data_IF_634784688034
#
_entry.id   IF_634784688034
#
_cell.length_a   1.000
_cell.length_b   1.000
_cell.length_c   1.000
_cell.angle_alpha   90.00
_cell.angle_beta   90.00
_cell.angle_gamma   90.00
#
_symmetry.space_group_name_H-M   'P 1'
#
loop_
_entity.id
_entity.type
_entity.pdbx_description
1 polymer ?
#
# COMPACT_ATOMS: atom_id res chain seq x y z
N UNK A 1 -3.83 -65.45 -4.05
CA UNK A 1 -4.95 -64.77 -4.30
C UNK A 1 -3.77 -63.29 -4.99
N UNK A 2 -3.45 -63.52 -6.59
CA UNK A 2 -2.35 -62.39 -6.91
C UNK A 2 -3.06 -60.97 -6.97
N UNK A 3 -2.59 -60.38 -6.55
CA UNK A 3 -3.16 -58.80 -7.14
C UNK A 3 -2.59 -58.69 -8.40
N UNK A 4 -3.65 -57.89 -9.25
CA UNK A 4 -3.84 -58.08 -10.85
C UNK A 4 -3.29 -56.59 -10.38
N UNK A 5 -1.81 -55.87 -10.60
CA UNK A 5 -1.75 -54.14 -10.85
C UNK A 5 -2.25 -53.83 -12.29
N UNK A 6 -3.51 -53.40 -12.06
CA UNK A 6 -3.95 -52.51 -13.82
C UNK A 6 -3.33 -51.44 -13.60
N UNK A 7 -2.31 -51.39 -15.09
CA UNK A 7 -1.45 -50.83 -15.44
C UNK A 7 -2.23 -49.29 -16.05
N UNK A 8 -2.22 -47.74 -15.12
CA UNK A 8 -2.81 -46.58 -15.37
C UNK A 8 -2.83 -46.17 -17.15
N UNK A 9 -3.95 -46.65 -17.60
CA UNK A 9 -3.69 -46.17 -19.00
C UNK A 9 -3.28 -44.23 -19.44
N UNK A 10 -1.98 -44.73 -19.67
CA UNK A 10 -1.41 -43.22 -20.33
C UNK A 10 -2.48 -42.62 -21.25
N UNK A 11 -3.36 -41.67 -20.74
CA UNK A 11 -4.18 -40.91 -21.45
C UNK A 11 -3.21 -40.11 -22.40
N UNK A 12 -2.83 -40.40 -23.53
CA UNK A 12 -2.23 -39.84 -24.75
C UNK A 12 -2.88 -38.72 -25.45
N UNK A 13 -3.75 -38.24 -25.16
CA UNK A 13 -4.89 -37.03 -25.53
C UNK A 13 -4.75 -35.80 -25.42
N UNK A 14 -4.07 -35.48 -24.46
CA UNK A 14 -4.03 -33.97 -23.54
C UNK A 14 -2.79 -32.88 -24.18
N UNK A 15 -1.91 -33.08 -24.70
CA UNK A 15 -0.70 -32.81 -24.95
C UNK A 15 -1.02 -31.61 -25.95
N UNK A 16 -1.71 -31.51 -26.41
CA UNK A 16 -2.03 -30.18 -27.43
C UNK A 16 -2.96 -29.29 -26.66
N UNK A 17 -4.09 -29.79 -26.55
CA UNK A 17 -4.72 -28.55 -25.39
C UNK A 17 -3.96 -28.43 -24.51
N UNK A 18 -2.83 -28.58 -23.68
CA UNK A 18 -2.44 -28.38 -22.68
C UNK A 18 -1.02 -27.97 -23.49
N UNK A 19 -0.61 -27.85 -24.41
CA UNK A 19 0.34 -26.65 -24.84
C UNK A 19 -0.17 -25.84 -25.19
N UNK A 20 -1.37 -25.30 -26.31
CA UNK A 20 -1.86 -24.48 -26.51
C UNK A 20 -2.41 -23.41 -25.23
N UNK A 21 -2.94 -24.17 -23.71
CA UNK A 21 -3.45 -23.56 -22.69
C UNK A 21 -2.23 -22.73 -22.07
N UNK A 22 -0.97 -23.55 -22.11
CA UNK A 22 0.45 -23.39 -21.12
C UNK A 22 0.72 -21.75 -22.38
N UNK A 23 1.04 -21.64 -23.38
CA UNK A 23 1.52 -20.91 -24.59
C UNK A 23 0.02 -19.75 -24.45
N UNK A 24 -0.64 -19.97 -24.02
CA UNK A 24 -1.73 -18.81 -24.03
C UNK A 24 -1.65 -18.07 -22.55
N UNK A 25 -1.38 -19.11 -21.76
CA UNK A 25 -1.21 -18.50 -19.82
C UNK A 25 0.27 -17.44 -20.25
N UNK A 26 1.73 -18.12 -21.09
CA UNK A 26 2.60 -17.38 -21.19
C UNK A 26 2.39 -16.41 -21.82
N UNK A 27 1.72 -16.35 -23.25
CA UNK A 27 1.27 -15.08 -23.64
C UNK A 27 0.89 -14.15 -23.12
N UNK A 28 -0.29 -14.19 -22.11
CA UNK A 28 -0.92 -13.51 -21.54
C UNK A 28 0.28 -12.44 -20.27
N UNK A 29 0.93 -13.73 -19.54
CA UNK A 29 2.03 -12.84 -18.75
C UNK A 29 3.49 -11.90 -19.21
N UNK A 30 3.36 -12.44 -20.42
CA UNK A 30 4.44 -11.98 -21.19
C UNK A 30 3.97 -10.37 -21.85
N UNK A 31 2.87 -10.57 -22.06
CA UNK A 31 1.87 -9.35 -22.22
C UNK A 31 1.80 -8.03 -21.85
N UNK A 32 1.78 -8.49 -20.46
CA UNK A 32 1.48 -7.56 -18.68
C UNK A 32 3.17 -7.11 -18.80
N UNK A 33 3.99 -8.02 -18.99
CA UNK A 33 5.16 -7.21 -18.83
C UNK A 33 5.95 -6.12 -20.34
N UNK A 34 5.36 -6.60 -21.35
CA UNK A 34 5.26 -5.78 -22.51
C UNK A 34 4.87 -4.54 -22.30
N UNK A 35 3.76 -4.57 -22.27
CA UNK A 35 3.06 -3.48 -21.06
C UNK A 35 3.51 -2.61 -20.10
N UNK A 36 4.22 -3.08 -19.33
CA UNK A 36 4.68 -2.45 -18.18
C UNK A 36 6.11 -1.85 -18.78
N UNK A 37 6.95 -2.36 -19.63
CA UNK A 37 7.88 -2.02 -20.28
C UNK A 37 7.37 -0.99 -21.49
N UNK A 38 6.97 -0.70 -22.32
CA UNK A 38 6.15 0.39 -23.06
C UNK A 38 5.63 1.35 -22.34
N UNK A 39 4.98 1.18 -21.19
CA UNK A 39 4.82 2.32 -20.35
C UNK A 39 5.82 2.74 -19.92
N UNK A 40 7.08 2.38 -19.27
CA UNK A 40 8.13 3.04 -19.08
C UNK A 40 8.79 3.83 -20.15
N UNK A 41 8.93 3.06 -21.14
CA UNK A 41 9.48 3.57 -22.34
C UNK A 41 8.84 4.91 -22.65
N UNK A 42 7.64 4.87 -23.43
CA UNK A 42 6.47 5.94 -23.34
C UNK A 42 6.98 7.36 -22.21
N UNK A 43 6.81 6.82 -20.68
CA UNK A 43 6.99 8.03 -19.73
C UNK A 43 8.50 8.76 -19.93
N UNK A 44 9.60 7.61 -19.93
CA UNK A 44 11.11 7.97 -20.40
C UNK A 44 11.28 8.92 -21.28
N UNK A 45 10.67 8.83 -22.50
CA UNK A 45 10.40 9.55 -24.66
C UNK A 45 9.94 11.30 -23.92
N UNK A 46 8.80 10.61 -23.19
CA UNK A 46 7.83 11.83 -23.07
C UNK A 46 8.48 13.08 -21.93
N UNK A 47 8.89 12.56 -21.51
CA UNK A 47 9.64 13.30 -20.22
C UNK A 47 11.11 13.71 -20.90
N UNK A 48 11.42 13.38 -22.06
CA UNK A 48 12.98 13.61 -22.53
C UNK A 48 13.38 15.65 -22.45
N UNK A 49 12.26 15.97 -22.23
CA UNK A 49 12.57 17.70 -22.41
C UNK A 49 13.14 18.05 -20.70
N UNK A 50 12.09 17.84 -20.21
CA UNK A 50 12.41 17.63 -18.35
C UNK A 50 13.57 17.31 -17.74
N UNK A 51 13.98 16.12 -18.59
CA UNK A 51 15.42 15.61 -18.45
C UNK A 51 16.67 16.17 -18.91
N UNK A 52 16.38 16.99 -19.93
CA UNK A 52 17.65 17.06 -20.17
C UNK A 52 17.77 19.09 -20.19
N UNK A 53 16.81 19.36 -19.71
CA UNK A 53 16.95 21.36 -18.82
C UNK A 53 16.97 20.75 -17.02
N UNK A 54 16.67 19.62 -16.86
CA UNK A 54 16.81 20.02 -15.12
C UNK A 54 17.74 18.39 -14.59
N UNK A 55 17.52 17.09 -15.21
CA UNK A 55 18.75 16.12 -15.10
C UNK A 55 18.46 15.48 -13.81
N UNK A 56 19.25 15.00 -12.82
CA UNK A 56 19.53 14.65 -11.66
C UNK A 56 18.97 16.14 -10.41
N UNK A 57 18.76 17.42 -10.59
CA UNK A 57 18.63 18.25 -9.67
C UNK A 57 16.86 17.94 -9.69
N UNK A 58 16.10 17.40 -11.05
CA UNK A 58 14.83 17.24 -10.77
C UNK A 58 14.51 16.71 -9.15
N UNK A 59 15.22 15.53 -9.06
CA UNK A 59 14.70 14.97 -7.72
C UNK A 59 15.09 15.81 -6.49
N UNK A 60 15.70 16.45 -6.73
CA UNK A 60 16.62 17.24 -5.27
C UNK A 60 16.19 18.51 -5.31
N UNK A 61 15.42 19.03 -5.88
CA UNK A 61 15.18 20.50 -6.34
C UNK A 61 13.54 20.16 -5.62
N UNK A 62 13.34 21.47 -4.83
CA UNK A 62 11.98 21.83 -4.07
C UNK A 62 10.85 22.85 -4.89
N UNK A 63 11.71 23.45 -5.49
CA UNK A 63 10.76 24.34 -6.27
C UNK A 63 9.75 23.88 -7.37
N UNK A 64 9.05 24.53 -7.21
CA UNK A 64 7.85 24.05 -8.29
C UNK A 64 6.90 25.23 -8.38
N UNK A 65 7.51 25.99 -9.88
CA UNK A 65 6.65 26.97 -10.44
C UNK A 65 6.67 26.73 -11.99
N UNK A 66 5.15 26.71 -12.52
CA UNK A 66 5.21 26.61 -13.47
C UNK A 66 5.09 28.02 -14.54
N UNK A 67 5.29 29.18 -13.72
CA UNK A 67 4.64 30.44 -14.68
C UNK A 67 6.93 31.01 -14.83
N UNK A 68 7.67 30.33 -13.79
CA UNK A 68 9.12 30.27 -14.40
C UNK A 68 9.83 29.41 -14.69
N UNK A 69 8.85 28.14 -15.08
CA UNK A 69 9.31 26.88 -15.77
C UNK A 69 10.44 26.65 -15.08
N UNK A 70 10.47 26.55 -14.11
CA UNK A 70 10.99 25.99 -12.52
C UNK A 70 10.71 24.79 -11.62
N UNK A 71 10.98 23.71 -12.49
CA UNK A 71 10.34 22.09 -11.42
C UNK A 71 11.23 21.19 -11.23
N UNK A 72 10.93 20.99 -9.63
CA UNK A 72 11.39 19.91 -9.28
C UNK A 72 10.73 19.12 -8.08
N UNK A 73 10.62 17.30 -7.90
CA UNK A 73 9.90 16.57 -7.93
C UNK A 73 9.96 16.18 -6.30
N UNK A 74 11.00 16.96 -5.72
CA UNK A 74 11.71 16.49 -3.82
C UNK A 74 10.28 16.51 -3.12
N UNK A 75 9.45 17.81 -3.21
CA UNK A 75 8.18 17.83 -1.97
C UNK A 75 7.10 16.94 -2.37
N UNK A 76 6.84 16.43 -3.91
CA UNK A 76 5.78 15.45 -4.39
C UNK A 76 6.79 13.68 -3.49
N UNK A 77 7.59 13.57 -3.76
CA UNK A 77 8.13 12.62 -3.41
C UNK A 77 8.09 12.30 -1.43
N UNK A 78 8.51 13.32 -1.08
CA UNK A 78 8.91 13.59 -0.07
C UNK A 78 7.10 13.55 0.75
N UNK A 79 6.34 14.22 0.19
CA UNK A 79 4.41 14.02 0.52
C UNK A 79 4.05 12.47 0.26
N UNK A 80 4.14 11.78 -0.90
CA UNK A 80 4.12 10.48 -0.93
C UNK A 80 4.56 9.64 0.03
N UNK A 81 6.02 9.84 0.01
CA UNK A 81 6.63 8.87 1.25
C UNK A 81 5.71 8.64 2.90
N UNK A 82 5.88 10.46 2.92
CA UNK A 82 5.50 10.56 4.62
C UNK A 82 4.02 10.31 5.03
N UNK A 83 3.35 10.63 3.92
CA UNK A 83 1.90 10.46 4.14
C UNK A 83 1.68 8.61 4.19
N UNK A 84 2.79 7.77 3.30
CA UNK A 84 2.06 6.24 2.81
C UNK A 84 2.51 5.65 4.51
N UNK A 85 4.31 6.43 4.63
CA UNK A 85 4.74 5.83 6.26
C UNK A 85 3.51 5.88 7.02
N UNK A 86 3.39 7.44 7.49
CA UNK A 86 2.19 7.45 8.15
C UNK A 86 0.57 6.75 8.79
N UNK A 87 0.65 6.35 7.18
CA UNK A 87 -0.80 5.50 6.66
C UNK A 87 -0.88 4.32 7.33
N UNK A 88 0.87 3.04 7.00
CA UNK A 88 1.11 2.40 7.72
C UNK A 88 1.78 1.92 9.23
N UNK A 89 1.68 3.10 10.22
CA UNK A 89 2.05 3.12 10.99
C UNK A 89 0.15 2.97 11.89
N UNK A 90 -0.09 3.51 11.27
CA UNK A 90 -1.52 3.28 11.90
C UNK A 90 -2.53 2.48 11.23
N UNK A 91 -2.40 2.21 10.00
CA UNK A 91 -3.19 0.64 9.58
C UNK A 91 -2.53 -0.38 9.87
N UNK A 92 -1.17 -0.75 10.38
CA UNK A 92 -1.05 -2.36 10.30
C UNK A 92 -1.50 -2.38 11.32
N UNK A 93 -1.04 -2.02 12.69
CA UNK A 93 -1.32 -2.28 14.15
C UNK A 93 -2.88 -2.63 14.04
N UNK A 94 -3.57 -1.69 13.62
CA UNK A 94 -5.24 -1.87 13.78
C UNK A 94 -5.81 -2.84 12.72
N UNK A 95 -5.10 -3.29 11.36
CA UNK A 95 -5.31 -4.61 10.54
C UNK A 95 -4.96 -5.76 11.21
N UNK A 96 -4.08 -5.71 11.91
CA UNK A 96 -3.17 -7.45 12.21
C UNK A 96 -4.25 -7.40 13.39
N UNK A 97 -4.82 -6.17 14.42
CA UNK A 97 -5.89 -7.02 15.30
C UNK A 97 -7.04 -7.33 14.82
N UNK A 98 -6.92 -6.42 13.97
CA UNK A 98 -8.79 -6.94 13.04
C UNK A 98 -8.59 -8.40 13.10
N UNK A 99 -7.79 -8.94 11.88
CA UNK A 99 -7.50 -9.56 11.25
C UNK A 99 -7.18 -11.34 12.68
N UNK A 100 -6.79 -10.94 13.88
CA UNK A 100 -6.62 -11.68 15.15
C UNK A 100 -7.86 -11.92 15.70
N UNK A 101 -8.61 -10.54 15.63
CA UNK A 101 -10.01 -11.09 16.40
C UNK A 101 -10.91 -11.56 15.69
N UNK A 102 -11.34 -11.41 14.87
CA UNK A 102 -12.16 -12.00 13.41
C UNK A 102 -11.39 -13.69 13.50
N UNK A 103 -10.37 -13.53 13.63
CA UNK A 103 -10.18 -14.92 13.43
C UNK A 103 -10.10 -16.19 14.27
N UNK A 104 -9.64 -15.66 15.80
CA UNK A 104 -9.28 -16.05 17.17
C UNK A 104 -10.13 -15.90 18.03
N UNK A 105 -10.65 -14.51 18.56
CA UNK A 105 -11.63 -14.29 19.38
C UNK A 105 -12.87 -14.49 18.92
N UNK A 106 -13.23 -14.13 17.76
CA UNK A 106 -14.98 -13.87 17.85
C UNK A 106 -15.76 -14.80 17.34
N UNK A 107 -16.69 -14.65 18.03
CA UNK A 107 -17.67 -15.86 18.06
C UNK A 107 -18.56 -16.17 16.69
N UNK A 108 -18.51 -17.58 16.28
CA UNK A 108 -18.50 -17.66 14.69
C UNK A 108 -19.78 -17.16 14.20
N UNK A 109 -20.99 -16.89 15.23
CA UNK A 109 -22.10 -16.21 14.17
C UNK A 109 -21.62 -15.06 14.13
N UNK A 110 -20.78 -14.41 14.33
CA UNK A 110 -20.52 -12.74 13.86
C UNK A 110 -19.55 -12.44 12.91
N UNK A 111 -18.50 -13.87 13.18
CA UNK A 111 -17.34 -13.64 12.47
C UNK A 111 -17.46 -13.42 10.31
N UNK A 112 -18.63 -13.39 9.94
CA UNK A 112 -19.34 -14.15 8.63
C UNK A 112 -19.71 -11.89 8.50
N UNK A 113 -20.47 -11.97 9.12
CA UNK A 113 -21.40 -10.45 9.05
C UNK A 113 -19.92 -9.44 9.28
N UNK A 114 -18.78 -9.38 10.27
CA UNK A 114 -17.87 -8.42 10.49
C UNK A 114 -16.87 -8.64 9.14
N UNK A 115 -16.87 -10.09 8.93
CA UNK A 115 -15.91 -9.99 7.28
C UNK A 115 -16.28 -9.26 6.48
N UNK A 116 -17.67 -9.53 6.10
CA UNK A 116 -18.33 -9.02 5.42
C UNK A 116 -17.94 -7.10 5.04
N UNK A 117 -18.21 -6.87 6.40
CA UNK A 117 -18.20 -5.48 5.91
C UNK A 117 -17.07 -4.84 5.95
N UNK A 118 -16.08 -5.61 6.42
CA UNK A 118 -14.57 -5.39 6.25
C UNK A 118 -14.24 -5.24 4.62
N UNK A 119 -14.89 -6.07 3.87
CA UNK A 119 -14.60 -6.21 2.51
C UNK A 119 -15.47 -5.44 1.95
N UNK A 120 -16.65 -5.00 2.10
CA UNK A 120 -17.68 -3.94 1.77
C UNK A 120 -16.98 -2.34 1.60
N UNK A 121 -16.02 -2.30 2.59
CA UNK A 121 -15.26 -0.92 2.95
C UNK A 121 -14.09 -0.92 2.00
N UNK A 122 -13.07 -2.08 1.41
CA UNK A 122 -12.39 -2.21 0.45
C UNK A 122 -13.38 -2.40 -0.49
N UNK A 123 -14.26 -2.06 -0.99
CA UNK A 123 -15.21 -1.95 -2.50
C UNK A 123 -15.18 -0.61 -2.04
N UNK A 124 -15.63 0.43 -1.51
CA UNK A 124 -15.68 1.87 -1.66
C UNK A 124 -14.70 2.69 -2.57
N UNK A 125 -15.04 3.14 -3.99
CA UNK A 125 -14.73 4.08 -3.91
C UNK A 125 -13.86 4.92 -3.26
N UNK A 126 -12.45 5.73 -3.92
CA UNK A 126 -11.87 6.65 -3.57
C UNK A 126 -12.27 7.78 -3.15
N UNK A 127 -12.70 8.68 -4.18
CA UNK A 127 -13.57 9.68 -4.11
C UNK A 127 -14.46 10.15 -2.97
N UNK A 128 -15.27 8.88 -2.66
CA UNK A 128 -16.40 8.76 -1.01
C UNK A 128 -15.70 8.92 -0.45
N UNK A 129 -14.62 8.27 0.06
CA UNK A 129 -13.23 8.66 0.95
C UNK A 129 -13.03 10.00 1.26
N UNK A 130 -12.78 10.60 0.28
CA UNK A 130 -12.08 11.81 0.16
C UNK A 130 -13.49 13.18 0.45
N UNK A 131 -14.04 12.62 -0.28
CA UNK A 131 -15.73 13.47 0.48
C UNK A 131 -16.06 13.29 1.74
N UNK A 132 -15.87 11.77 1.93
CA UNK A 132 -15.94 11.81 3.86
C UNK A 132 -15.05 12.72 4.53
N UNK A 133 -13.96 12.70 3.97
CA UNK A 133 -12.84 13.04 4.83
C UNK A 133 -12.82 14.78 4.86
N UNK A 134 -13.59 15.45 4.09
CA UNK A 134 -13.48 16.62 4.04
C UNK A 134 -15.08 17.25 4.65
N UNK A 135 -15.68 16.72 4.79
CA UNK A 135 -17.37 16.67 5.31
C UNK A 135 -16.59 16.10 6.79
N UNK A 136 -16.18 15.49 7.14
CA UNK A 136 -16.52 14.30 8.42
C UNK A 136 -15.01 14.72 9.03
N UNK A 137 -14.03 14.18 8.45
CA UNK A 137 -12.55 14.08 8.90
C UNK A 137 -11.52 15.31 9.29
N UNK A 138 -11.96 16.07 8.27
CA UNK A 138 -11.63 17.50 8.26
C UNK A 138 -11.75 18.14 10.00
N UNK A 139 -12.73 18.52 9.88
CA UNK A 139 -13.50 19.28 10.70
C UNK A 139 -13.08 18.40 12.35
N UNK A 140 -13.78 16.84 12.12
CA UNK A 140 -13.24 16.70 13.89
C UNK A 140 -11.46 16.75 13.89
N UNK A 141 -10.29 16.64 12.71
CA UNK A 141 -9.00 17.07 13.19
C UNK A 141 -8.51 17.93 13.82
N UNK A 142 -9.37 19.27 12.83
CA UNK A 142 -9.12 20.66 13.18
C UNK A 142 -9.88 21.12 14.63
N UNK A 143 -10.96 20.47 15.44
CA UNK A 143 -11.43 21.09 16.43
C UNK A 143 -10.79 20.26 17.75
N UNK A 144 -10.66 19.00 17.02
CA UNK A 144 -11.01 17.83 18.43
C UNK A 144 -8.97 17.19 18.30
N UNK A 145 -8.69 16.62 17.30
CA UNK A 145 -7.16 15.74 16.92
C UNK A 145 -5.76 16.98 17.47
N UNK A 146 -6.14 17.82 16.13
CA UNK A 146 -4.94 18.36 16.11
C UNK A 146 -4.43 19.17 17.42
N UNK A 147 -5.85 20.15 17.87
CA UNK A 147 -5.80 20.72 19.53
C UNK A 147 -5.05 19.99 20.27
N UNK A 148 -5.33 18.49 20.44
CA UNK A 148 -4.89 17.97 21.01
C UNK A 148 -3.61 17.20 21.41
N UNK A 149 -3.41 16.83 20.17
CA UNK A 149 -1.89 16.38 19.40
C UNK A 149 -0.67 17.55 19.59
N UNK A 150 -1.00 18.87 19.09
CA UNK A 150 -0.42 20.17 19.42
C UNK A 150 -0.15 20.17 21.13
N UNK A 151 -0.92 19.87 21.92
CA UNK A 151 -1.32 19.78 23.44
C UNK A 151 0.18 19.50 24.48
N UNK A 152 0.00 17.56 23.58
CA UNK A 152 0.71 16.70 23.95
C UNK A 152 1.63 16.83 23.55
N UNK A 153 2.07 16.65 22.12
CA UNK A 153 2.97 16.44 21.20
C UNK A 153 3.53 17.80 20.91
N UNK A 154 3.25 18.62 21.06
CA UNK A 154 3.85 20.10 20.18
C UNK A 154 4.89 20.42 20.09
N UNK A 155 5.60 19.88 21.32
CA UNK A 155 7.44 20.13 21.72
C UNK A 155 8.21 19.21 21.06
N UNK A 156 7.85 18.62 20.03
CA UNK A 156 8.55 17.42 19.21
C UNK A 156 8.60 18.39 17.66
N UNK A 157 7.79 19.20 17.54
CA UNK A 157 7.78 20.28 16.16
C UNK A 157 7.09 19.12 14.61
N UNK A 158 7.20 18.33 15.36
CA UNK A 158 5.92 17.68 14.21
C UNK A 158 4.37 17.90 14.38
N UNK A 159 3.92 18.26 15.40
CA UNK A 159 2.79 18.24 15.49
C UNK A 159 2.27 20.14 15.70
N UNK A 160 3.31 21.10 15.38
CA UNK A 160 3.14 21.84 15.71
C UNK A 160 2.21 23.33 14.43
N UNK A 161 2.17 24.37 14.63
CA UNK A 161 1.30 24.98 13.73
C UNK A 161 -0.23 24.66 13.88
N UNK A 162 -0.61 25.64 12.75
CA UNK A 162 -2.14 25.53 12.50
C UNK A 162 -2.66 24.86 12.46
N UNK A 163 -4.13 24.43 13.21
CA UNK A 163 -4.86 23.09 13.26
C UNK A 163 -6.06 23.27 11.95
N UNK A 164 -5.67 23.78 10.97
CA UNK A 164 -6.68 23.37 9.92
C UNK A 164 -7.69 22.13 9.64
N UNK A 165 -6.78 21.17 9.67
CA UNK A 165 -7.30 19.26 9.65
C UNK A 165 -7.43 19.21 8.33
N UNK A 166 -6.90 19.84 7.46
CA UNK A 166 -6.13 19.75 5.83
C UNK A 166 -4.53 19.41 5.69
N UNK A 167 -3.93 18.97 5.33
CA UNK A 167 -2.68 18.91 5.55
C UNK A 167 -1.83 16.85 5.98
N UNK A 168 -1.15 16.75 5.83
CA UNK A 168 -0.05 16.08 5.79
C UNK A 168 -0.59 14.47 6.58
N UNK A 169 -1.22 15.05 7.67
CA UNK A 169 -2.27 14.09 8.88
C UNK A 169 -2.89 13.39 8.13
N UNK A 170 -3.84 14.21 8.16
CA UNK A 170 -5.24 14.13 7.28
C UNK A 170 -5.22 13.19 6.16
N UNK A 171 -4.48 13.22 5.28
CA UNK A 171 -3.86 12.59 3.85
C UNK A 171 -3.45 10.70 4.92
N UNK A 172 -2.10 10.91 5.77
CA UNK A 172 -1.77 9.63 6.30
C UNK A 172 -2.90 9.04 7.08
N UNK A 173 -4.35 9.82 8.06
CA UNK A 173 -4.83 9.12 8.21
C UNK A 173 -6.52 8.59 6.86
N UNK A 174 -6.88 9.45 6.33
CA UNK A 174 -7.57 8.76 5.14
C UNK A 174 -7.00 7.33 4.40
N UNK A 175 -5.68 7.48 3.92
CA UNK A 175 -5.08 6.10 3.54
C UNK A 175 -5.09 5.43 4.37
N UNK A 176 -4.90 5.05 5.94
CA UNK A 176 -4.92 4.35 6.71
C UNK A 176 -5.69 3.79 6.85
N UNK A 177 -7.04 4.59 6.80
CA UNK A 177 -8.67 3.77 6.47
C UNK A 177 -9.03 3.28 5.47
N UNK A 178 -7.99 3.24 4.05
CA UNK A 178 -8.37 2.45 2.69
C UNK A 178 -7.78 1.58 2.88
N UNK A 179 -6.47 1.64 3.45
CA UNK A 179 -5.88 0.15 3.28
C UNK A 179 -5.94 -0.73 4.67
N UNK A 180 -6.60 -0.25 5.55
CA UNK A 180 -7.16 -1.38 6.56
C UNK A 180 -7.59 -2.76 6.05
N UNK A 181 -8.38 -2.27 5.73
CA UNK A 181 -9.46 -3.41 5.06
C UNK A 181 -9.07 -4.56 4.02
N UNK A 182 -7.94 -4.17 3.78
CA UNK A 182 -6.96 -4.74 2.48
C UNK A 182 -5.50 -5.73 3.44
N UNK A 183 -5.29 -5.20 3.62
CA UNK A 183 -4.33 -5.41 5.14
C UNK A 183 -4.93 -6.71 6.20
N UNK A 184 -6.16 -6.60 6.52
CA UNK A 184 -7.18 -7.06 7.72
C UNK A 184 -7.65 -8.33 7.05
N UNK A 185 -8.22 -8.55 5.38
CA UNK A 185 -8.89 -9.61 4.66
C UNK A 185 -7.28 -10.29 4.26
N UNK A 186 -6.62 -10.10 3.71
CA UNK A 186 -5.01 -10.60 3.58
C UNK A 186 -4.48 -11.36 4.86
N UNK A 187 -4.51 -10.94 5.68
CA UNK A 187 -3.97 -11.13 7.15
C UNK A 187 -4.54 -12.50 7.50
N UNK A 188 -6.44 -12.15 7.82
CA UNK A 188 -7.29 -13.24 8.12
C UNK A 188 -7.11 -14.38 7.23
N UNK A 189 -6.89 -14.14 5.88
CA UNK A 189 -7.25 -15.56 5.22
C UNK A 189 -5.70 -16.35 5.31
N UNK A 190 -4.43 -15.81 5.83
CA UNK A 190 -3.35 -16.03 6.29
C UNK A 190 -3.41 -16.84 7.32
N UNK A 191 -4.22 -16.23 8.42
CA UNK A 191 -3.85 -16.59 9.74
C UNK A 191 -5.02 -18.17 9.60
N UNK A 192 -6.17 -17.38 9.04
CA UNK A 192 -7.16 -18.81 8.77
C UNK A 192 -6.36 -20.35 8.00
N UNK A 193 -5.40 -20.40 7.04
CA UNK A 193 -4.10 -21.52 6.77
C UNK A 193 -3.18 -21.75 7.96
N UNK A 194 -3.30 -21.41 8.89
CA UNK A 194 -2.24 -21.92 9.82
C UNK A 194 -2.85 -23.21 10.29
N UNK A 195 -2.51 -24.60 10.82
CA UNK A 195 -2.73 -25.72 11.15
C UNK A 195 -3.46 -25.47 12.67
N UNK A 196 -4.72 -26.37 13.05
CA UNK A 196 -4.94 -26.49 14.18
C UNK A 196 -4.19 -27.45 14.95
N UNK A 197 -3.52 -28.04 14.54
CA UNK A 197 -2.30 -28.56 16.00
C UNK A 197 -1.14 -28.15 15.88
N UNK A 198 -1.23 -26.78 15.47
CA UNK A 198 -0.44 -25.57 15.77
C UNK A 198 -0.98 -24.94 17.11
N UNK A 199 -2.07 -24.86 16.94
CA UNK A 199 -2.42 -24.03 18.05
C UNK A 199 -3.12 -25.27 19.15
N UNK A 200 -2.96 -25.94 19.22
CA UNK A 200 -3.76 -27.53 20.27
C UNK A 200 -1.99 -27.81 20.87
N UNK A 201 -0.81 -27.50 20.06
CA UNK A 201 -0.01 -28.20 20.37
C UNK A 201 1.07 -26.91 21.60
N UNK A 202 0.92 -25.58 20.80
CA UNK A 202 1.25 -24.51 21.92
C UNK A 202 -0.23 -24.86 23.12
N UNK A 203 -1.08 -24.66 23.23
CA UNK A 203 -1.90 -24.85 24.25
C UNK A 203 -1.72 -26.21 25.05
N UNK A 204 -1.63 -27.15 24.31
CA UNK A 204 -1.07 -28.79 25.18
C UNK A 204 -0.05 -28.13 26.11
N UNK A 205 0.97 -27.49 25.72
CA UNK A 205 2.23 -27.37 26.48
C UNK A 205 2.10 -26.10 28.12
N UNK A 206 0.58 -25.97 28.11
CA UNK A 206 0.57 -24.75 29.35
C UNK A 206 0.43 -23.55 28.97
N UNK A 207 0.27 -22.98 27.36
CA UNK A 207 0.17 -21.83 27.32
C UNK A 207 -0.92 -21.14 27.49
N UNK A 208 -1.26 -20.06 27.71
CA UNK A 208 -2.05 -19.05 27.09
C UNK A 208 -3.01 -18.82 25.66
N UNK A 209 -4.12 -18.65 25.88
CA UNK A 209 -4.77 -18.10 24.38
C UNK A 209 -3.70 -17.17 24.00
N UNK A 210 -3.28 -15.90 24.15
CA UNK A 210 -2.58 -15.33 23.87
C UNK A 210 -1.22 -15.57 23.53
N UNK A 211 -0.84 -16.43 24.02
CA UNK A 211 1.03 -16.69 23.78
C UNK A 211 0.38 -18.13 22.66
N UNK A 212 -0.42 -18.64 22.29
CA UNK A 212 -0.74 -19.40 21.38
C UNK A 212 -1.28 -18.54 20.11
N UNK A 213 -2.09 -17.41 20.55
CA UNK A 213 -1.75 -16.38 18.98
C UNK A 213 -0.87 -16.05 18.29
N UNK A 214 0.20 -15.38 19.80
CA UNK A 214 1.32 -14.73 19.41
C UNK A 214 2.56 -15.70 18.68
N UNK A 215 3.16 -17.04 18.99
CA UNK A 215 3.53 -18.05 19.34
C UNK A 215 3.67 -18.91 18.23
N UNK A 216 1.56 -19.78 18.07
CA UNK A 216 1.16 -20.45 17.09
C UNK A 216 0.59 -19.96 15.87
N UNK A 217 0.45 -18.71 16.11
CA UNK A 217 -0.40 -18.32 14.72
C UNK A 217 -0.20 -17.26 14.24
N UNK A 218 0.61 -15.79 14.93
CA UNK A 218 1.05 -14.93 14.12
C UNK A 218 2.69 -14.85 13.66
N UNK A 219 3.35 -15.51 14.51
CA UNK A 219 4.99 -16.12 14.07
C UNK A 219 4.89 -17.06 13.10
N UNK A 220 4.10 -17.70 12.47
CA UNK A 220 3.53 -18.98 11.62
C UNK A 220 3.23 -18.05 9.86
N UNK A 221 2.32 -16.81 10.21
CA UNK A 221 1.71 -16.50 9.48
C UNK A 221 2.78 -14.98 9.11
N UNK A 222 3.43 -14.81 9.50
CA UNK A 222 4.42 -13.77 9.65
C UNK A 222 5.00 -12.94 7.69
N UNK A 223 5.00 -13.80 6.97
CA UNK A 223 5.11 -13.74 5.46
C UNK A 223 4.04 -13.54 5.06
N UNK A 224 3.05 -13.86 5.07
CA UNK A 224 1.82 -13.76 4.71
C UNK A 224 1.32 -12.32 5.13
N UNK A 225 1.36 -12.16 6.49
CA UNK A 225 0.99 -10.73 6.88
C UNK A 225 1.85 -9.36 6.26
N UNK A 226 3.18 -10.00 6.13
CA UNK A 226 3.75 -9.04 5.53
C UNK A 226 3.49 -8.87 3.93
N UNK A 227 3.00 -9.76 3.07
CA UNK A 227 2.44 -9.73 1.49
C UNK A 227 1.29 -8.50 2.09
N UNK A 228 0.29 -8.78 2.76
CA UNK A 228 -0.75 -8.09 2.79
C UNK A 228 0.01 -6.94 3.07
N UNK A 229 0.92 -5.70 3.70
CA UNK A 229 1.44 -4.95 4.10
C UNK A 229 1.73 -4.43 3.07
N UNK A 230 2.53 -5.17 2.65
CA UNK A 230 3.55 -4.76 1.13
C UNK A 230 2.20 -4.16 -0.26
N UNK A 231 1.12 -4.86 -0.02
CA UNK A 231 -0.13 -4.66 -1.04
C UNK A 231 -0.45 -3.40 -0.44
N UNK A 232 -1.09 -3.09 1.21
CA UNK A 232 -1.68 -2.21 1.24
C UNK A 232 -0.29 -0.83 1.15
N UNK A 233 0.76 -0.82 0.95
CA UNK A 233 1.73 -0.14 0.96
C UNK A 233 1.82 0.61 -0.60
N UNK A 234 1.71 -0.46 -1.16
CA UNK A 234 1.60 0.14 -2.32
C UNK A 234 0.05 0.66 -3.75
N UNK A 235 -1.00 0.20 -2.82
CA UNK A 235 -2.16 0.95 -2.71
C UNK A 235 -1.94 2.61 -2.04
N UNK A 236 -1.20 2.70 -1.35
CA UNK A 236 -0.95 3.79 -0.37
C UNK A 236 -0.17 4.92 -1.41
N UNK A 237 0.98 4.30 -1.87
CA UNK A 237 2.03 5.27 -2.73
C UNK A 237 1.27 5.74 -4.17
N UNK A 238 0.08 5.10 -4.96
CA UNK A 238 -0.45 5.31 -5.94
C UNK A 238 -1.98 5.93 -5.20
N UNK A 239 -2.48 6.25 -4.71
CA UNK A 239 -3.71 6.99 -3.94
C UNK A 239 -3.74 8.31 -4.69
N UNK A 240 -4.90 8.78 -5.46
CA UNK A 240 -4.58 10.28 -5.78
C UNK A 240 -5.97 10.72 -5.48
N UNK A 241 -7.14 10.39 -5.32
CA UNK A 241 -7.94 11.03 -5.27
C UNK A 241 -8.51 11.17 -3.84
N UNK A 242 -8.66 10.14 -2.74
CA UNK A 242 -8.86 10.78 -1.27
C UNK A 242 -7.78 11.40 -1.08
N UNK A 243 -6.18 11.22 -1.05
CA UNK A 243 -5.27 12.17 -1.04
C UNK A 243 -5.59 13.85 -1.13
N UNK A 244 -6.18 13.73 -2.85
CA UNK A 244 -5.79 14.99 -3.59
C UNK A 244 -7.02 16.12 -2.25
N UNK A 245 -7.95 15.44 -1.83
CA UNK A 245 -9.08 16.35 -1.09
C UNK A 245 -8.86 16.83 -0.15
N UNK A 246 -7.64 16.13 0.51
CA UNK A 246 -7.30 16.50 2.31
C UNK A 246 -5.85 17.02 2.27
N UNK A 247 -4.91 16.84 1.35
CA UNK A 247 -3.31 16.88 1.92
C UNK A 247 -3.14 18.61 1.42
N UNK A 248 -4.06 19.06 1.25
CA UNK A 248 -3.87 20.39 0.73
C UNK A 248 -3.31 21.01 -0.29
N UNK A 249 -2.45 20.28 -1.19
CA UNK A 249 -1.37 20.57 -2.48
C UNK A 249 -0.92 21.55 -2.74
N UNK A 250 0.00 21.64 -1.56
CA UNK A 250 0.88 22.90 -1.63
C UNK A 250 2.47 22.13 -1.84
N UNK A 251 3.24 22.08 -2.69
CA UNK A 251 4.50 21.88 -3.35
C UNK A 251 5.82 22.40 -2.15
N UNK A 252 5.61 22.17 -1.15
CA UNK A 252 6.04 22.68 0.29
C UNK A 252 7.08 21.66 1.30
N UNK A 253 7.96 21.10 1.49
CA UNK A 253 8.57 20.39 2.68
C UNK A 253 8.42 21.49 3.92
N UNK A 254 7.37 20.75 4.82
CA UNK A 254 6.80 20.78 6.22
C UNK A 254 7.29 19.83 6.93
N UNK A 255 8.13 20.02 8.11
CA UNK A 255 8.30 19.19 9.46
C UNK A 255 7.00 18.94 9.96
N UNK A 256 5.97 19.74 9.95
CA UNK A 256 4.95 19.50 10.24
C UNK A 256 4.03 18.84 9.70
N UNK A 257 3.83 17.56 10.69
CA UNK A 257 2.74 16.89 10.02
C UNK A 257 0.84 17.76 9.75
N UNK A 258 0.88 18.86 10.52
CA UNK A 258 -0.56 20.30 10.31
C UNK A 258 -0.53 20.26 9.04
N UNK A 259 0.98 20.18 8.65
CA UNK A 259 0.97 21.89 7.14
C UNK A 259 0.63 20.89 5.89
N UNK A 260 0.35 21.36 5.05
CA UNK A 260 -0.33 21.06 3.75
C UNK A 260 0.78 20.45 2.92
N UNK A 261 0.83 19.34 2.21
CA UNK A 261 1.78 18.89 1.30
C UNK A 261 1.00 18.65 -0.04
N UNK A 262 2.14 17.96 -1.00
CA UNK A 262 1.66 17.19 -2.13
C UNK A 262 2.61 15.76 -2.52
N UNK A 263 1.29 14.88 -3.17
CA UNK A 263 2.10 13.92 -3.39
C UNK A 263 2.39 13.86 -4.92
N UNK A 264 3.11 12.65 -5.52
CA UNK A 264 3.25 12.64 -6.94
C UNK A 264 2.19 12.17 -7.54
N UNK A 265 0.94 11.79 -6.85
CA UNK A 265 -0.38 11.13 -7.50
C UNK A 265 -1.25 12.62 -7.48
N UNK A 266 -1.20 12.97 -6.27
CA UNK A 266 -1.95 13.99 -6.11
C UNK A 266 -2.01 14.95 -7.33
N UNK A 267 -0.20 15.67 -7.55
CA UNK A 267 0.02 16.29 -8.24
C UNK A 267 -0.56 16.01 -9.71
N UNK A 268 -0.40 14.88 -10.29
CA UNK A 268 -0.69 14.52 -11.52
C UNK A 268 -1.70 14.90 -12.20
N UNK A 269 -2.92 14.20 -10.76
CA UNK A 269 -4.66 14.85 -11.03
C UNK A 269 -5.01 15.71 -10.95
N UNK A 270 -4.44 17.07 -10.68
CA UNK A 270 -4.69 18.20 -10.74
C UNK A 270 -4.10 18.68 -11.56
N UNK A 271 -2.82 18.78 -11.90
CA UNK A 271 -1.85 19.62 -12.65
C UNK A 271 -2.15 19.05 -14.22
N UNK A 272 -1.98 17.99 -14.54
CA UNK A 272 -1.90 17.28 -15.88
C UNK A 272 -2.93 18.11 -17.12
N UNK A 273 -4.40 18.11 -16.83
CA UNK A 273 -5.21 19.17 -17.23
C UNK A 273 -5.01 20.51 -17.38
N UNK A 274 -3.98 20.97 -16.27
CA UNK A 274 -3.96 22.67 -16.93
C UNK A 274 -2.77 22.87 -17.12
N UNK A 275 -1.57 21.79 -17.39
CA UNK A 275 -0.40 22.28 -18.04
C UNK A 275 -0.73 22.44 -19.70
N UNK A 276 -0.41 23.85 -19.76
CA UNK A 276 -0.32 24.24 -21.28
C UNK A 276 0.87 24.80 -22.27
N UNK A 277 2.38 23.99 -21.19
CA UNK A 277 3.38 24.18 -21.63
C UNK A 277 4.09 22.91 -22.10
N UNK A 278 5.06 22.81 -22.90
CA UNK A 278 5.79 21.63 -23.38
C UNK A 278 6.93 20.90 -22.08
N UNK A 279 7.50 21.99 -21.65
CA UNK A 279 8.33 21.88 -20.55
C UNK A 279 7.66 21.56 -19.37
N UNK A 280 6.24 22.09 -19.33
CA UNK A 280 5.78 21.56 -17.83
C UNK A 280 4.98 20.46 -18.00
N UNK A 281 4.36 19.96 -18.94
CA UNK A 281 3.76 18.79 -19.78
C UNK A 281 4.92 17.70 -19.12
N UNK A 282 5.96 17.69 -19.79
CA UNK A 282 6.67 16.38 -19.40
C UNK A 282 7.39 16.42 -18.14
N UNK A 283 7.58 17.63 -17.10
CA UNK A 283 7.83 17.64 -15.90
C UNK A 283 7.41 16.90 -15.19
N UNK A 284 5.74 16.97 -15.17
CA UNK A 284 4.56 15.94 -14.86
C UNK A 284 4.58 14.53 -15.40
N UNK A 285 5.35 14.41 -16.34
CA UNK A 285 5.53 12.97 -17.00
C UNK A 285 6.87 12.82 -16.46
N UNK A 286 7.72 13.26 -15.85
CA UNK A 286 8.40 12.73 -15.07
C UNK A 286 8.35 12.39 -13.45
N UNK A 287 7.29 13.24 -13.34
CA UNK A 287 6.77 12.77 -11.49
C UNK A 287 5.88 11.51 -11.94
N UNK A 288 5.54 10.99 -13.08
CA UNK A 288 4.77 9.51 -12.93
C UNK A 288 6.25 8.96 -13.19
N UNK A 289 7.40 9.13 -13.76
CA UNK A 289 8.27 8.16 -13.82
C UNK A 289 8.59 8.48 -13.07
N UNK A 290 8.88 9.39 -11.81
CA UNK A 290 9.34 9.31 -10.35
C UNK A 290 8.52 8.26 -9.58
N UNK A 291 7.21 8.67 -9.63
CA UNK A 291 6.33 7.53 -9.27
C UNK A 291 6.59 6.05 -9.48
N UNK A 292 6.97 5.64 -10.39
CA UNK A 292 7.10 4.22 -11.10
C UNK A 292 8.17 3.95 -10.12
N UNK A 293 9.61 4.56 -10.17
CA UNK A 293 10.99 4.20 -9.25
C UNK A 293 10.53 3.81 -8.24
N UNK A 294 10.00 5.29 -7.54
CA UNK A 294 9.57 5.34 -5.84
C UNK A 294 9.14 4.08 -5.61
N UNK A 295 8.14 3.84 -6.48
CA UNK A 295 6.94 2.43 -5.68
C UNK A 295 7.79 1.57 -6.10
N UNK A 296 8.91 0.80 -7.05
CA UNK A 296 9.61 -0.04 -7.05
C UNK A 296 11.10 -0.40 -5.89
N UNK A 297 10.94 1.13 -5.91
CA UNK A 297 12.43 1.18 -4.95
C UNK A 297 11.69 0.87 -3.32
N UNK A 298 10.71 1.29 -3.03
CA UNK A 298 9.91 0.90 -1.89
C UNK A 298 9.45 -0.18 -1.67
N UNK A 299 9.08 -1.13 -2.61
CA UNK A 299 8.72 -2.33 -2.53
C UNK A 299 9.73 -3.11 -2.80
N UNK A 300 10.79 -2.86 -3.28
CA UNK A 300 11.72 -3.79 -3.31
C UNK A 300 12.23 -3.94 -1.98
N UNK A 301 12.63 -2.59 -1.12
CA UNK A 301 13.30 -2.29 0.12
C UNK A 301 11.95 -2.97 1.37
N UNK A 302 10.76 -3.10 1.01
CA UNK A 302 10.29 -3.68 1.73
C UNK A 302 10.26 -5.23 2.05
N UNK A 303 10.15 -6.07 0.50
CA UNK A 303 10.45 -7.01 0.05
C UNK A 303 11.82 -7.90 0.54
N UNK A 304 13.19 -7.36 0.41
CA UNK A 304 14.15 -7.37 1.27
C UNK A 304 14.14 -7.51 3.04
N UNK A 305 13.33 -6.55 3.35
CA UNK A 305 13.00 -6.30 4.82
C UNK A 305 12.07 -7.71 5.14
N UNK A 306 11.56 -8.37 4.87
CA UNK A 306 10.48 -9.44 4.51
C UNK A 306 11.59 -9.88 4.63
N UNK A 307 12.13 -10.46 3.51
CA UNK A 307 12.94 -11.58 3.63
C UNK A 307 14.10 -12.04 4.91
N UNK A 308 14.54 -10.75 5.15
CA UNK A 308 15.35 -10.57 6.31
C UNK A 308 14.87 -11.62 7.62
N UNK A 309 13.88 -11.17 7.88
CA UNK A 309 12.85 -11.24 8.76
C UNK A 309 12.13 -12.82 8.85
N UNK A 310 12.00 -13.31 7.34
CA UNK A 310 11.34 -14.45 7.35
C UNK A 310 12.51 -15.74 7.12
N UNK A 311 13.94 -15.22 6.97
CA UNK A 311 15.39 -16.30 6.72
C UNK A 311 15.44 -17.13 7.60
N UNK A 312 14.40 -17.02 8.85
CA UNK A 312 14.87 -18.75 10.13
C UNK A 312 13.71 -19.64 10.03
N UNK A 313 13.15 -19.84 8.88
CA UNK A 313 12.09 -20.61 9.15
C UNK A 313 12.65 -21.85 7.99
N UNK A 314 12.71 -23.36 8.71
CA UNK A 314 12.96 -23.88 8.14
C UNK A 314 11.97 -24.39 6.63
N UNK A 315 12.40 -24.64 5.28
CA UNK A 315 11.69 -24.54 4.46
C UNK A 315 10.58 -25.83 4.66
N UNK A 316 8.94 -25.81 4.62
CA UNK A 316 8.25 -26.56 5.07
C UNK A 316 8.65 -28.01 3.94
N UNK A 317 8.64 -28.56 4.48
CA UNK A 317 8.66 -29.86 3.51
C UNK A 317 7.19 -30.44 3.41
N UNK A 318 6.82 -30.71 2.02
CA UNK A 318 5.87 -30.61 1.64
C UNK A 318 5.89 -32.81 1.80
N UNK A 319 4.47 -32.73 3.10
CA UNK A 319 4.21 -33.89 3.44
C UNK A 319 2.72 -34.13 3.29
#
# INVERSE_FOLDING_TARGET
MTAQVVPLQKASSGELPDRVFRSAITACGLSILALLVLIVYELMSRSSLSWHAFGFKFFATSDWDPVNEQFGALPFIYGTLVSSLLALIIAVPLSVGVAVFTTEMCPKALRGPLSFFVELLAAIPSVIYGLWAIFVLVPLLSNYVEPFLKRTLGWTGLFAGPTYGIGMLAAGIILAIMIVPIISSITREVLMVVPQNQREGVLALGATRWEMIRVGVLRNARAGIAGGIILGLGRALGETMAVTMVIGNRPEIAKSLFAPGYTMASVLANEFSEATGDTYLSALIEIGLALFLVTIIVNALAQLLVWTVTRGQPARGHV
#
